data_IF_687222591470
#
_entry.id   IF_687222591470
#
_cell.length_a   1.000
_cell.length_b   1.000
_cell.length_c   1.000
_cell.angle_alpha   90.00
_cell.angle_beta   90.00
_cell.angle_gamma   90.00
#
_symmetry.space_group_name_H-M   'P 1'
#
loop_
_entity.id
_entity.type
_entity.pdbx_description
1 polymer ?
#
# COMPACT_ATOMS: atom_id res chain seq x y z
N UNK A 1 11.98 -31.24 -48.28
CA UNK A 1 12.53 -30.39 -49.58
C UNK A 1 12.33 -28.89 -49.50
N UNK A 2 13.17 -28.25 -50.35
CA UNK A 2 13.46 -27.30 -50.90
C UNK A 2 13.06 -25.72 -50.35
N UNK A 3 13.77 -24.89 -49.33
CA UNK A 3 15.40 -24.10 -50.16
C UNK A 3 14.36 -22.70 -50.90
N UNK A 4 14.34 -21.87 -50.23
CA UNK A 4 15.68 -20.34 -50.58
C UNK A 4 14.99 -19.32 -50.03
N UNK A 5 15.50 -18.45 -49.55
CA UNK A 5 16.85 -17.75 -49.92
C UNK A 5 17.06 -16.15 -50.32
N UNK A 6 17.35 -15.27 -50.09
CA UNK A 6 17.98 -13.75 -50.55
C UNK A 6 16.83 -12.75 -50.82
N UNK A 7 17.81 -11.86 -50.75
CA UNK A 7 19.01 -10.90 -50.33
C UNK A 7 18.77 -9.57 -50.48
N UNK A 8 19.24 -8.77 -49.46
CA UNK A 8 19.84 -7.60 -49.47
C UNK A 8 19.41 -6.64 -50.53
N UNK A 9 19.34 -4.98 -50.49
CA UNK A 9 19.87 -4.07 -51.27
C UNK A 9 20.43 -2.52 -50.27
N UNK A 10 21.80 -2.33 -49.77
CA UNK A 10 21.93 -1.40 -49.40
C UNK A 10 22.07 -0.52 -50.30
N UNK A 11 22.05 0.84 -50.02
CA UNK A 11 22.58 2.22 -50.69
C UNK A 11 23.29 2.85 -49.69
N UNK A 12 24.48 3.31 -49.98
CA UNK A 12 25.37 4.11 -49.16
C UNK A 12 25.48 5.48 -50.12
N UNK A 13 25.38 6.74 -49.86
CA UNK A 13 25.65 7.93 -50.17
C UNK A 13 26.44 8.40 -49.64
N UNK A 14 27.94 8.89 -50.35
CA UNK A 14 29.14 9.33 -50.54
C UNK A 14 28.44 10.59 -51.26
N UNK A 15 28.64 11.85 -50.37
CA UNK A 15 29.02 13.53 -51.04
C UNK A 15 30.40 14.14 -50.85
N UNK A 16 31.10 14.23 -51.97
CA UNK A 16 32.53 14.41 -51.52
C UNK A 16 32.45 15.90 -51.51
N UNK A 17 33.89 16.53 -51.00
CA UNK A 17 34.05 17.45 -51.04
C UNK A 17 34.76 18.30 -52.04
N UNK A 18 34.31 19.73 -52.20
CA UNK A 18 35.07 20.92 -52.93
C UNK A 18 35.62 22.16 -52.28
N UNK A 19 36.69 22.17 -52.42
CA UNK A 19 37.85 23.49 -51.23
C UNK A 19 37.73 24.53 -52.54
N UNK A 20 38.22 25.68 -51.86
CA UNK A 20 38.69 26.92 -52.13
C UNK A 20 38.65 27.99 -51.46
N UNK A 21 39.57 28.34 -50.72
CA UNK A 21 40.66 29.39 -50.76
C UNK A 21 40.86 30.48 -50.37
N UNK A 22 41.13 30.98 -49.26
CA UNK A 22 40.97 32.15 -48.89
C UNK A 22 41.56 32.63 -47.48
N UNK A 23 43.20 33.36 -47.13
CA UNK A 23 43.51 33.57 -46.16
C UNK A 23 43.04 34.54 -45.72
N UNK A 24 43.01 34.76 -43.98
CA UNK A 24 43.29 35.91 -43.19
C UNK A 24 43.60 35.26 -41.82
N UNK A 25 44.19 35.62 -41.31
CA UNK A 25 45.29 35.31 -39.33
C UNK A 25 44.39 35.65 -38.91
N UNK A 26 43.12 35.39 -37.89
CA UNK A 26 43.14 35.59 -36.57
C UNK A 26 42.99 34.18 -35.66
N UNK A 27 43.48 34.39 -35.04
CA UNK A 27 43.77 33.21 -33.61
C UNK A 27 42.46 33.12 -32.84
N UNK A 28 41.89 32.49 -33.09
CA UNK A 28 40.13 31.74 -31.95
C UNK A 28 40.83 31.20 -31.03
N UNK A 29 40.80 31.25 -29.98
CA UNK A 29 40.87 30.28 -28.52
C UNK A 29 39.84 29.34 -28.84
N UNK A 30 40.31 28.41 -28.41
CA UNK A 30 39.09 27.15 -28.27
C UNK A 30 38.78 27.30 -26.84
N UNK A 31 37.41 27.60 -27.09
CA UNK A 31 36.67 27.18 -25.62
C UNK A 31 36.20 26.00 -25.52
N UNK A 32 37.36 24.64 -24.96
CA UNK A 32 36.60 23.77 -24.71
C UNK A 32 35.25 23.82 -23.82
N UNK A 33 34.00 23.88 -23.93
CA UNK A 33 32.72 23.41 -23.42
C UNK A 33 33.28 22.17 -23.00
N UNK A 34 33.41 22.41 -21.58
CA UNK A 34 33.35 20.93 -20.48
C UNK A 34 31.60 20.99 -19.99
N UNK A 35 31.19 19.98 -20.72
CA UNK A 35 29.85 19.63 -20.32
C UNK A 35 29.73 19.11 -18.91
N UNK A 36 29.42 19.65 -17.91
CA UNK A 36 29.49 19.20 -16.67
C UNK A 36 27.98 18.58 -16.76
N UNK A 37 28.10 17.62 -16.80
CA UNK A 37 26.54 16.98 -16.21
C UNK A 37 25.96 17.41 -15.24
N UNK A 38 24.47 17.21 -15.19
CA UNK A 38 24.01 17.59 -13.82
C UNK A 38 24.21 17.34 -12.95
N UNK A 39 24.34 17.70 -11.72
CA UNK A 39 25.17 16.98 -10.16
C UNK A 39 24.12 16.54 -9.95
N UNK A 40 23.28 15.68 -9.73
CA UNK A 40 22.07 15.28 -8.94
C UNK A 40 22.21 15.66 -7.78
N UNK A 41 21.73 17.06 -7.12
CA UNK A 41 21.77 17.64 -6.19
C UNK A 41 21.10 15.98 -4.72
N UNK A 42 21.79 15.66 -4.50
CA UNK A 42 21.26 14.41 -3.63
C UNK A 42 20.71 15.78 -2.29
N UNK A 43 19.75 15.94 -2.28
CA UNK A 43 19.41 16.64 -0.91
C UNK A 43 19.50 15.61 0.36
N UNK A 44 20.41 16.19 1.37
CA UNK A 44 20.81 15.58 2.76
C UNK A 44 19.66 15.51 3.04
N UNK A 45 19.25 14.10 3.68
CA UNK A 45 18.35 13.92 4.11
C UNK A 45 18.35 14.22 5.80
N UNK A 46 16.84 15.26 6.73
CA UNK A 46 17.03 15.16 7.53
C UNK A 46 17.56 14.12 8.86
N UNK A 47 18.46 14.43 9.72
CA UNK A 47 18.53 13.40 10.73
C UNK A 47 17.30 13.20 11.58
N UNK A 48 16.94 12.23 12.26
CA UNK A 48 16.05 11.83 13.11
C UNK A 48 16.20 12.10 14.96
N UNK A 49 17.79 11.54 14.47
CA UNK A 49 19.05 11.13 16.15
C UNK A 49 18.10 12.80 17.03
N UNK A 50 18.32 12.58 18.43
CA UNK A 50 18.07 13.06 19.44
C UNK A 50 16.41 14.17 19.38
N UNK A 51 15.91 13.77 18.17
CA UNK A 51 14.35 14.37 17.78
C UNK A 51 13.30 13.29 17.91
N UNK A 52 13.96 12.23 17.34
CA UNK A 52 12.64 11.19 17.19
C UNK A 52 13.10 10.09 18.69
N UNK A 53 12.32 9.06 19.17
CA UNK A 53 12.42 8.31 19.67
C UNK A 53 13.90 7.27 19.08
N UNK A 54 14.32 6.39 19.50
CA UNK A 54 16.08 5.60 19.04
C UNK A 54 15.25 4.12 18.09
N UNK A 55 13.97 4.04 18.53
CA UNK A 55 13.10 3.59 17.60
C UNK A 55 11.75 3.99 17.49
N UNK A 56 11.52 3.57 16.32
CA UNK A 56 9.83 4.03 15.85
C UNK A 56 10.07 3.12 15.63
N UNK A 57 8.67 2.48 16.33
CA UNK A 57 7.97 1.12 15.77
C UNK A 57 6.68 1.65 15.59
N UNK A 58 6.11 0.51 14.11
CA UNK A 58 4.72 0.72 13.26
C UNK A 58 4.24 -0.98 13.65
N UNK A 59 2.86 -0.63 14.31
CA UNK A 59 2.25 -1.79 14.19
C UNK A 59 1.48 -1.89 12.62
N UNK A 60 1.02 -2.95 12.01
CA UNK A 60 0.10 -2.81 11.30
C UNK A 60 -0.76 -3.62 11.78
N UNK A 61 -1.77 -3.55 11.21
CA UNK A 61 -3.40 -4.02 11.23
C UNK A 61 -3.67 -5.39 10.50
N UNK A 62 -2.17 -6.38 9.66
CA UNK A 62 -1.99 -7.49 8.68
C UNK A 62 -0.80 -7.80 9.05
N UNK A 63 -0.50 -8.98 7.97
CA UNK A 63 0.65 -9.57 7.85
C UNK A 63 1.57 -8.88 7.31
N UNK A 64 2.75 -9.30 6.75
CA UNK A 64 3.40 -8.09 5.37
C UNK A 64 2.98 -8.51 3.97
N UNK A 65 2.48 -6.99 3.76
CA UNK A 65 1.70 -7.39 2.31
C UNK A 65 2.15 -5.94 1.58
N UNK A 66 1.61 -5.36 0.59
CA UNK A 66 2.08 -4.11 -0.18
C UNK A 66 1.62 -3.28 0.19
N UNK A 67 0.18 -3.37 0.45
CA UNK A 67 -0.32 -2.00 1.49
C UNK A 67 0.45 -1.36 2.87
N UNK A 68 1.44 -2.33 3.14
CA UNK A 68 2.45 -1.49 3.84
C UNK A 68 3.87 -1.28 3.35
N UNK A 69 3.98 -1.43 1.93
CA UNK A 69 5.04 -1.02 1.37
C UNK A 69 5.93 -0.20 1.37
N UNK A 70 5.23 0.94 1.83
CA UNK A 70 5.99 2.29 2.01
C UNK A 70 6.89 2.13 3.50
N UNK A 71 6.11 1.42 4.82
CA UNK A 71 6.73 1.55 6.07
C UNK A 71 7.99 0.21 5.39
N UNK A 72 7.89 -0.65 4.55
CA UNK A 72 8.79 -1.52 4.23
C UNK A 72 10.03 -0.84 3.30
N UNK A 73 10.02 -0.14 2.92
CA UNK A 73 10.47 0.69 2.02
C UNK A 73 11.70 1.84 2.63
N UNK A 74 11.22 1.83 3.89
CA UNK A 74 12.00 2.89 5.11
C UNK A 74 12.95 1.65 6.00
N UNK A 75 13.06 0.47 5.67
CA UNK A 75 13.81 -0.60 6.28
C UNK A 75 14.57 -0.87 5.69
N UNK A 76 16.48 -0.53 6.53
CA UNK A 76 17.52 -0.76 5.90
C UNK A 76 18.07 -1.64 6.03
N UNK A 77 19.02 -1.93 4.98
CA UNK A 77 19.47 -3.52 4.22
C UNK A 77 20.02 -3.54 5.93
N UNK A 78 20.57 -5.08 6.15
CA UNK A 78 21.01 -5.37 7.22
C UNK A 78 20.07 -5.26 8.27
N UNK A 79 18.61 -5.78 7.78
CA UNK A 79 17.74 -5.93 9.11
C UNK A 79 17.78 -7.01 10.06
N UNK A 80 17.17 -6.90 11.16
CA UNK A 80 17.22 -8.12 12.27
C UNK A 80 15.48 -8.58 11.75
N UNK A 81 15.36 -10.15 11.77
CA UNK A 81 13.92 -10.70 11.93
C UNK A 81 14.08 -11.41 13.15
N UNK A 82 12.70 -10.92 13.93
CA UNK A 82 12.21 -12.20 15.17
C UNK A 82 11.16 -12.37 14.49
N UNK A 83 11.48 -13.76 13.77
CA UNK A 83 10.15 -14.40 13.13
C UNK A 83 9.04 -15.39 14.73
N UNK A 84 9.28 -15.41 15.82
CA UNK A 84 8.92 -15.13 16.59
C UNK A 84 8.05 -14.36 16.92
N UNK A 85 7.98 -13.01 17.19
CA UNK A 85 7.91 -11.93 17.51
C UNK A 85 7.01 -10.90 16.05
N UNK A 86 7.27 -11.93 15.20
CA UNK A 86 6.93 -11.71 14.01
C UNK A 86 7.10 -10.06 12.91
N UNK A 87 8.12 -9.43 13.70
CA UNK A 87 8.72 -8.40 13.60
C UNK A 87 9.64 -8.11 12.96
N UNK A 88 9.83 -6.67 12.20
CA UNK A 88 11.63 -6.23 11.49
C UNK A 88 11.89 -5.43 12.05
N UNK A 89 13.13 -5.38 12.60
CA UNK A 89 14.26 -4.13 13.06
C UNK A 89 15.06 -4.01 12.08
N UNK A 90 15.79 -3.02 11.58
CA UNK A 90 16.47 -1.90 10.40
C UNK A 90 16.99 -1.16 10.79
N UNK A 91 18.09 -0.09 10.73
CA UNK A 91 17.82 1.33 10.41
C UNK A 91 16.94 1.93 9.40
N UNK A 92 16.07 3.42 10.34
CA UNK A 92 15.30 4.06 8.94
C UNK A 92 15.71 4.73 8.07
N UNK A 93 15.80 4.24 7.13
CA UNK A 93 15.80 5.49 5.52
C UNK A 93 15.33 6.48 5.07
N UNK A 94 15.61 7.33 4.50
CA UNK A 94 14.71 7.77 3.40
C UNK A 94 15.28 8.44 2.67
N UNK A 95 14.99 8.04 1.07
CA UNK A 95 15.63 8.24 -0.06
C UNK A 95 16.80 7.29 -0.12
N UNK A 96 17.26 6.15 0.58
CA UNK A 96 18.48 5.63 1.05
C UNK A 96 19.71 5.70 2.01
N UNK A 97 19.43 6.99 2.60
CA UNK A 97 20.03 7.36 3.76
C UNK A 97 19.77 7.11 4.54
N UNK A 98 20.83 6.67 5.59
CA UNK A 98 20.41 6.26 7.41
C UNK A 98 19.80 8.28 7.96
N UNK A 99 18.30 7.89 8.82
CA UNK A 99 18.52 8.91 9.24
C UNK A 99 18.89 8.69 10.71
N UNK A 100 19.67 7.95 11.09
CA UNK A 100 20.03 8.44 12.44
C UNK A 100 19.29 7.41 14.13
N UNK A 101 18.12 6.99 13.46
CA UNK A 101 17.09 6.03 14.49
C UNK A 101 16.57 4.78 13.49
N UNK A 102 16.06 3.77 14.74
CA UNK A 102 15.52 2.87 13.83
C UNK A 102 14.36 2.93 13.86
N UNK A 103 13.60 1.53 13.07
CA UNK A 103 12.23 1.70 12.15
C UNK A 103 12.25 -0.08 12.84
N UNK A 104 10.90 -0.36 13.66
CA UNK A 104 10.56 -1.92 13.76
C UNK A 104 9.29 -1.64 13.11
N UNK A 105 8.80 -2.71 12.21
CA UNK A 105 7.65 -2.70 11.72
C UNK A 105 7.02 -4.45 12.06
N UNK A 106 5.71 -4.46 12.92
CA UNK A 106 5.59 -5.55 13.37
C UNK A 106 4.34 -5.79 12.97
N UNK A 107 3.76 -7.22 12.60
CA UNK A 107 2.77 -7.69 11.78
C UNK A 107 1.39 -7.53 12.65
N UNK A 108 0.13 -7.27 12.32
CA UNK A 108 -1.32 -7.44 12.94
C UNK A 108 -2.24 -8.74 12.72
N UNK A 109 -3.16 -8.59 12.37
CA UNK A 109 -3.94 -9.39 12.08
C UNK A 109 -4.36 -10.83 12.73
N UNK A 110 -4.18 -11.90 12.12
CA UNK A 110 -3.81 -12.71 12.82
C UNK A 110 -2.83 -13.26 13.92
N UNK A 111 -1.59 -12.16 13.41
CA UNK A 111 -0.20 -12.60 14.20
C UNK A 111 -0.57 -11.62 15.78
N UNK A 112 -1.84 -10.88 15.97
CA UNK A 112 -2.05 -10.27 17.34
C UNK A 112 -3.02 -10.72 17.77
N UNK A 113 -3.94 -12.11 16.90
CA UNK A 113 -4.97 -12.68 17.80
C UNK A 113 -6.41 -11.54 17.24
N UNK A 114 -6.25 -11.03 15.89
CA UNK A 114 -7.25 -10.28 15.47
C UNK A 114 -7.64 -8.92 16.82
N UNK A 115 -6.32 -8.64 17.22
CA UNK A 115 -6.83 -7.40 18.39
C UNK A 115 -6.51 -5.93 17.43
N UNK A 116 -7.06 -5.06 17.85
CA UNK A 116 -7.32 -3.87 16.88
C UNK A 116 -5.93 -3.14 17.29
N UNK A 117 -5.21 -2.31 16.43
CA UNK A 117 -4.26 -1.56 16.01
C UNK A 117 -4.16 -0.44 17.38
N UNK A 118 -5.24 0.11 17.53
CA UNK A 118 -6.13 1.04 18.57
C UNK A 118 -5.86 0.47 20.11
N UNK A 119 -6.24 -0.22 20.19
CA UNK A 119 -6.06 -1.09 21.59
C UNK A 119 -4.43 -1.60 21.91
N UNK A 120 -3.81 -2.33 21.08
CA UNK A 120 -2.32 -2.58 20.82
C UNK A 120 -2.00 -0.88 21.62
N UNK A 121 -1.74 -0.45 21.32
CA UNK A 121 -0.90 1.26 21.25
C UNK A 121 -1.61 1.19 22.88
N UNK A 122 -2.99 0.94 23.27
CA UNK A 122 -2.70 1.47 24.69
C UNK A 122 -2.18 0.55 25.78
N UNK A 123 -2.03 -0.63 25.44
CA UNK A 123 -1.63 -2.42 25.82
C UNK A 123 -0.13 -2.18 25.77
N UNK A 124 0.69 -1.38 24.82
CA UNK A 124 1.97 -1.90 24.59
C UNK A 124 2.49 -0.64 24.35
N UNK A 125 3.35 0.58 24.91
CA UNK A 125 3.78 1.65 24.91
C UNK A 125 5.09 2.21 24.18
N UNK A 126 5.49 0.68 23.34
CA UNK A 126 6.73 1.07 22.50
C UNK A 126 6.17 1.24 21.01
N UNK A 127 4.68 0.85 20.78
CA UNK A 127 3.92 1.47 19.52
C UNK A 127 4.21 2.88 19.71
N UNK A 128 4.68 3.18 18.05
CA UNK A 128 4.81 4.75 18.56
C UNK A 128 3.51 4.88 17.51
N UNK A 129 3.26 4.44 16.23
CA UNK A 129 2.07 4.64 15.55
C UNK A 129 1.52 3.07 14.82
N UNK A 130 0.01 2.89 14.41
CA UNK A 130 -0.68 1.82 14.13
C UNK A 130 -1.35 1.97 12.89
N UNK A 131 -1.66 1.05 12.40
CA UNK A 131 -2.47 1.54 11.27
C UNK A 131 -3.85 1.85 12.22
N UNK A 132 -4.52 2.11 11.82
CA UNK A 132 -5.71 2.92 12.32
C UNK A 132 -6.85 2.85 11.19
N UNK A 133 -8.07 2.96 10.91
CA UNK A 133 -9.28 3.29 10.34
C UNK A 133 -9.83 4.50 10.90
N UNK A 134 -10.11 5.29 10.18
CA UNK A 134 -10.56 6.47 10.60
C UNK A 134 -12.28 6.71 11.47
N UNK A 135 -12.82 5.55 10.85
CA UNK A 135 -14.14 5.06 11.41
C UNK A 135 -14.06 4.40 12.94
N UNK A 136 -13.57 3.32 12.51
CA UNK A 136 -12.28 2.30 13.90
C UNK A 136 -12.14 3.53 14.84
N UNK A 137 -10.72 4.55 14.87
CA UNK A 137 -10.90 5.87 15.07
C UNK A 137 -12.15 6.65 15.91
N UNK A 138 -12.87 6.56 15.29
CA UNK A 138 -14.15 6.92 15.93
C UNK A 138 -15.08 6.46 16.78
N UNK A 139 -15.20 4.99 16.09
CA UNK A 139 -15.83 4.05 17.04
C UNK A 139 -14.78 3.61 18.67
N UNK A 140 -14.16 3.84 18.51
CA UNK A 140 -12.73 3.70 19.31
C UNK A 140 -12.62 4.71 20.88
N UNK A 141 -13.03 5.82 20.13
CA UNK A 141 -12.42 6.96 20.65
C UNK A 141 -12.87 7.18 22.19
N UNK A 142 -14.21 6.56 22.51
CA UNK A 142 -14.22 6.62 24.17
C UNK A 142 -12.99 5.74 24.98
N UNK A 143 -13.02 4.79 24.71
CA UNK A 143 -11.40 4.35 25.53
C UNK A 143 -10.51 4.28 24.91
N UNK A 144 -10.61 4.68 23.30
CA UNK A 144 -9.16 4.64 22.69
C UNK A 144 -8.97 5.29 21.93
N UNK A 145 -8.97 6.33 22.44
CA UNK A 145 -8.63 8.07 21.43
C UNK A 145 -7.84 7.35 20.88
N UNK A 146 -7.45 7.94 19.42
CA UNK A 146 -5.90 8.09 18.05
C UNK A 146 -6.19 9.45 17.74
N UNK A 147 -5.01 9.72 16.98
CA UNK A 147 -4.56 10.59 16.42
C UNK A 147 -4.37 10.52 15.27
N UNK A 148 -4.91 10.78 14.00
CA UNK A 148 -4.44 10.40 12.58
C UNK A 148 -3.06 10.91 11.95
N UNK A 149 -2.10 10.80 11.66
CA UNK A 149 -0.92 11.34 10.63
C UNK A 149 -0.94 11.82 9.21
N UNK A 150 -1.34 10.42 8.94
CA UNK A 150 -1.12 10.39 7.25
C UNK A 150 -1.85 9.22 7.03
N UNK A 151 -2.58 9.05 5.57
CA UNK A 151 -3.47 8.58 5.56
C UNK A 151 -2.79 7.88 4.02
N UNK A 152 -2.22 6.80 3.34
CA UNK A 152 -1.20 6.16 2.73
C UNK A 152 -2.36 6.08 1.49
N UNK A 153 -3.69 5.32 1.92
CA UNK A 153 -5.07 5.18 0.80
C UNK A 153 -5.86 6.58 0.76
N UNK A 154 -5.96 7.31 -0.81
CA UNK A 154 -6.72 8.15 -0.91
C UNK A 154 -8.22 8.01 -0.67
N UNK A 155 -8.50 6.46 -1.45
CA UNK A 155 -9.69 5.85 -1.55
C UNK A 155 -9.45 4.71 -0.69
N UNK A 156 -10.46 4.27 0.25
CA UNK A 156 -10.85 2.99 0.92
C UNK A 156 -10.55 1.81 0.53
N UNK A 157 -9.70 0.77 -0.01
CA UNK A 157 -9.48 -0.22 -0.61
C UNK A 157 -10.58 -1.34 -0.03
N UNK A 158 -11.30 -1.54 0.80
CA UNK A 158 -11.88 -2.72 1.21
C UNK A 158 -13.13 -2.40 0.28
N UNK A 159 -13.59 -4.14 0.08
CA UNK A 159 -14.55 -4.14 -0.95
C UNK A 159 -15.56 -4.96 -0.07
N UNK A 160 -17.12 -5.65 -1.08
CA UNK A 160 -17.51 -6.70 -1.05
C UNK A 160 -17.44 -7.64 -1.95
N UNK A 161 -16.81 -8.30 -2.30
CA UNK A 161 -16.73 -9.49 -3.47
C UNK A 161 -17.66 -10.38 -3.60
N UNK A 162 -17.45 -10.87 -4.75
CA UNK A 162 -18.69 -11.62 -5.83
C UNK A 162 -18.31 -13.13 -6.91
N UNK A 163 -18.87 -14.03 -6.55
CA UNK A 163 -18.62 -14.92 -8.20
C UNK A 163 -19.68 -14.43 -9.22
N UNK A 164 -18.90 -13.57 -10.42
CA UNK A 164 -19.70 -12.93 -11.44
C UNK A 164 -20.45 -14.29 -11.97
N UNK A 165 -19.68 -15.74 -11.46
CA UNK A 165 -20.75 -16.77 -12.40
C UNK A 165 -22.04 -16.82 -11.49
N UNK A 166 -22.15 -16.80 -10.76
CA UNK A 166 -23.02 -17.16 -9.73
C UNK A 166 -24.42 -15.93 -9.39
N UNK A 167 -23.45 -14.72 -9.58
CA UNK A 167 -24.08 -13.38 -10.02
C UNK A 167 -24.04 -12.76 -11.01
N UNK A 168 -24.52 -12.96 -12.65
CA UNK A 168 -24.23 -12.34 -13.53
C UNK A 168 -24.57 -10.75 -13.76
N UNK A 169 -25.95 -10.68 -12.69
CA UNK A 169 -26.47 -9.09 -13.21
C UNK A 169 -26.35 -8.25 -11.70
N UNK A 170 -25.36 -9.20 -10.84
CA UNK A 170 -25.03 -8.22 -9.66
C UNK A 170 -23.48 -6.92 -10.57
N UNK A 171 -24.06 -5.77 -9.77
CA UNK A 171 -22.69 -4.82 -10.36
C UNK A 171 -22.45 -3.98 -9.11
N UNK A 172 -23.29 -3.57 -8.15
CA UNK A 172 -22.87 -3.29 -7.13
C UNK A 172 -22.90 -3.71 -5.82
N UNK A 173 -22.99 -3.67 -4.57
CA UNK A 173 -23.16 -4.19 -3.31
C UNK A 173 -24.52 -4.12 -3.09
N UNK A 174 -25.09 -3.11 -3.33
CA UNK A 174 -26.80 -2.43 -2.94
C UNK A 174 -27.43 -3.93 -4.35
N UNK A 175 -27.13 -4.54 -5.35
CA UNK A 175 -27.81 -5.20 -6.00
C UNK A 175 -27.31 -6.34 -5.40
N UNK A 176 -27.01 -6.91 -4.46
CA UNK A 176 -26.68 -8.22 -4.07
C UNK A 176 -27.84 -8.18 -2.84
N UNK A 177 -28.47 -7.55 -2.45
CA UNK A 177 -29.74 -7.40 -1.70
C UNK A 177 -31.20 -8.35 -2.13
N UNK A 178 -30.90 -8.00 -3.56
CA UNK A 178 -31.90 -9.00 -4.33
C UNK A 178 -31.67 -10.14 -4.38
N UNK A 179 -30.56 -10.61 -4.28
CA UNK A 179 -29.99 -12.00 -4.59
C UNK A 179 -30.53 -12.57 -3.33
N UNK A 180 -30.53 -12.13 -1.97
CA UNK A 180 -30.57 -12.93 -1.04
C UNK A 180 -29.33 -13.47 -0.56
N UNK A 181 -28.27 -13.17 -0.83
CA UNK A 181 -26.88 -13.42 -1.23
C UNK A 181 -26.26 -13.29 0.37
N UNK A 182 -25.54 -14.11 1.53
CA UNK A 182 -25.06 -14.15 2.01
C UNK A 182 -23.81 -13.21 2.56
N UNK A 183 -23.64 -12.20 3.26
CA UNK A 183 -22.34 -10.62 2.92
C UNK A 183 -21.21 -11.50 3.90
N UNK A 184 -20.23 -11.93 4.15
CA UNK A 184 -19.71 -12.28 5.42
C UNK A 184 -18.67 -11.16 4.94
N UNK A 185 -18.33 -10.33 6.32
CA UNK A 185 -17.41 -9.38 7.08
C UNK A 185 -16.66 -9.64 8.02
N UNK A 186 -15.57 -8.95 8.70
CA UNK A 186 -15.22 -8.88 9.81
C UNK A 186 -16.51 -8.06 10.98
N UNK A 187 -16.51 -8.95 11.96
CA UNK A 187 -18.09 -8.38 12.78
C UNK A 187 -17.61 -6.51 13.04
N UNK A 188 -18.40 -6.21 13.57
CA UNK A 188 -18.73 -4.98 14.15
C UNK A 188 -18.03 -4.20 12.90
N UNK A 189 -17.17 -3.91 12.16
CA UNK A 189 -17.04 -2.93 11.16
C UNK A 189 -18.33 -2.04 10.86
N UNK A 190 -17.85 -0.40 11.06
CA UNK A 190 -19.06 0.26 10.77
C UNK A 190 -19.44 0.72 9.52
N UNK A 191 -19.00 0.21 8.16
CA UNK A 191 -19.51 0.51 7.22
C UNK A 191 -20.80 -0.32 6.82
N UNK A 192 -20.63 -1.86 7.67
CA UNK A 192 -21.79 -2.65 7.65
C UNK A 192 -23.30 -2.44 8.26
N UNK A 193 -23.07 -1.26 9.55
CA UNK A 193 -24.23 -0.92 9.86
C UNK A 193 -24.29 0.05 9.14
N UNK A 194 -24.13 0.93 8.58
CA UNK A 194 -24.53 1.72 7.23
C UNK A 194 -25.04 1.19 6.38
N UNK A 195 -24.34 0.17 5.76
CA UNK A 195 -25.26 -0.71 4.75
C UNK A 195 -26.58 -1.05 4.90
N UNK A 196 -26.37 -1.45 6.25
CA UNK A 196 -27.86 -2.27 6.75
C UNK A 196 -28.90 -1.16 7.80
N UNK A 197 -28.70 -0.49 8.06
CA UNK A 197 -29.18 1.21 8.41
C UNK A 197 -29.89 2.02 7.37
N UNK A 198 -28.55 2.06 6.04
CA UNK A 198 -29.47 2.98 4.95
C UNK A 198 -30.71 2.01 4.28
N UNK A 199 -30.60 0.60 4.05
CA UNK A 199 -31.03 -0.15 3.31
C UNK A 199 -30.28 -0.42 2.46
N UNK A 200 -29.11 -0.27 2.00
CA UNK A 200 -28.20 -0.80 1.07
C UNK A 200 -28.26 -2.21 0.55
N UNK A 201 -28.08 -2.91 1.88
CA UNK A 201 -28.37 -4.98 2.65
C UNK A 201 -29.49 -4.61 3.33
N UNK A 202 -29.56 -5.75 3.49
CA UNK A 202 -30.67 -6.41 4.36
C UNK A 202 -30.03 -6.83 5.82
N UNK A 203 -29.84 -6.81 6.64
CA UNK A 203 -29.61 -7.41 8.07
C UNK A 203 -29.76 -8.77 8.26
N UNK A 204 -30.51 -9.23 7.68
CA UNK A 204 -30.64 -10.57 7.45
C UNK A 204 -29.52 -11.79 6.83
N UNK A 205 -29.36 -10.75 6.17
CA UNK A 205 -28.14 -11.08 4.84
C UNK A 205 -26.40 -10.81 5.63
N UNK A 206 -26.35 -9.96 6.87
CA UNK A 206 -24.94 -10.12 6.68
C UNK A 206 -24.61 -10.67 7.28
N UNK A 207 -23.64 -11.19 7.87
CA UNK A 207 -23.23 -12.18 8.84
C UNK A 207 -21.36 -12.07 8.97
N UNK A 208 -20.97 -11.46 10.48
CA UNK A 208 -19.90 -11.16 10.81
C UNK A 208 -18.82 -12.04 11.28
N UNK A 209 -18.75 -13.44 10.80
CA UNK A 209 -17.95 -14.40 10.93
C UNK A 209 -16.94 -14.51 9.76
N UNK A 210 -16.55 -13.65 8.94
CA UNK A 210 -15.54 -13.65 8.22
C UNK A 210 -14.34 -13.36 9.20
N UNK A 211 -13.49 -14.52 8.58
CA UNK A 211 -11.93 -14.69 9.85
C UNK A 211 -10.50 -14.81 9.09
N UNK A 212 -11.05 -13.99 7.68
CA UNK A 212 -9.42 -13.41 6.64
C UNK A 212 -9.21 -14.23 5.41
N UNK A 213 -10.35 -15.36 5.60
CA UNK A 213 -9.60 -16.76 4.61
C UNK A 213 -10.53 -16.75 3.57
N UNK A 214 -9.91 -17.80 2.70
CA UNK A 214 -11.03 -18.11 1.21
C UNK A 214 -11.46 -19.42 1.61
N UNK A 215 -11.41 -19.54 2.86
CA UNK A 215 -12.28 -21.25 2.87
C UNK A 215 -13.78 -21.48 2.58
N UNK A 216 -14.33 -20.25 3.20
CA UNK A 216 -16.03 -20.36 3.29
C UNK A 216 -16.17 -19.74 1.42
N UNK A 217 -15.39 -19.05 1.52
CA UNK A 217 -16.12 -18.62 0.02
C UNK A 217 -16.28 -20.09 -0.59
N UNK A 218 -14.85 -20.45 -0.90
CA UNK A 218 -14.27 -21.41 -2.05
C UNK A 218 -15.31 -23.09 -1.44
N UNK A 219 -15.52 -23.32 -0.37
CA UNK A 219 -17.00 -24.37 -0.02
C UNK A 219 -18.47 -23.65 -0.36
N UNK A 220 -18.99 -22.44 -0.39
CA UNK A 220 -20.09 -22.58 -0.50
C UNK A 220 -20.37 -22.59 -2.38
N UNK A 221 -18.82 -22.09 -2.70
CA UNK A 221 -19.00 -22.53 -4.18
C UNK A 221 -19.71 -20.53 -4.73
N UNK A 222 -18.55 -19.91 -4.03
CA UNK A 222 -19.19 -18.40 -4.38
C UNK A 222 -20.60 -17.81 -4.45
N UNK A 223 -22.01 -18.75 -3.58
CA UNK A 223 -22.94 -18.10 -3.04
C UNK A 223 -23.16 -17.53 -2.21
N UNK A 224 -22.14 -16.87 -1.69
CA UNK A 224 -21.74 -16.46 -0.75
C UNK A 224 -20.96 -15.05 -1.11
N UNK A 225 -21.22 -13.64 -0.75
CA UNK A 225 -20.28 -12.78 -1.05
C UNK A 225 -19.88 -12.22 0.28
N UNK A 226 -17.61 -11.39 0.18
CA UNK A 226 -17.37 -11.36 1.11
C UNK A 226 -16.61 -9.94 1.35
N UNK A 227 -16.18 -9.64 2.21
CA UNK A 227 -15.29 -8.43 2.62
C UNK A 227 -13.85 -9.11 1.48
N UNK A 228 -13.02 -8.51 1.36
CA UNK A 228 -11.26 -8.43 1.19
C UNK A 228 -11.13 -6.88 0.33
N UNK A 229 -10.15 -6.87 0.05
CA UNK A 229 -9.23 -5.71 -0.35
C UNK A 229 -8.93 -5.95 -2.19
N UNK A 230 -9.34 -4.58 -2.25
CA UNK A 230 -8.93 -4.29 -4.06
C UNK A 230 -7.89 -4.75 -4.59
N UNK A 231 -6.75 -4.32 -3.90
CA UNK A 231 -4.92 -4.86 -3.95
C UNK A 231 -4.85 -6.29 -3.87
N UNK A 232 -5.58 -6.58 -2.86
CA UNK A 232 -5.35 -8.01 -2.82
C UNK A 232 -6.17 -9.13 -3.16
N UNK A 233 -7.76 -9.97 -2.65
CA UNK A 233 -8.39 -10.87 -3.53
C UNK A 233 -8.52 -11.01 -4.87
N UNK A 234 -8.79 -9.75 -5.58
CA UNK A 234 -9.10 -10.03 -6.82
C UNK A 234 -8.22 -10.77 -7.87
N UNK A 235 -7.02 -10.70 -7.14
CA UNK A 235 -5.75 -11.26 -7.86
C UNK A 235 -5.57 -12.59 -7.59
N UNK A 236 -5.21 -12.76 -5.60
CA UNK A 236 -5.28 -13.90 -4.58
C UNK A 236 -6.37 -14.88 -5.30
N UNK A 237 -7.53 -14.82 -5.51
CA UNK A 237 -8.87 -15.50 -6.03
C UNK A 237 -8.81 -16.11 -7.25
N UNK A 238 -8.04 -15.20 -8.21
CA UNK A 238 -8.06 -15.54 -9.48
C UNK A 238 -6.62 -16.09 -10.20
N UNK A 239 -5.22 -15.95 -9.33
CA UNK A 239 -4.22 -16.21 -9.88
C UNK A 239 -3.63 -17.31 -8.79
N UNK A 240 -3.75 -17.76 -7.62
CA UNK A 240 -2.89 -17.88 -6.81
C UNK A 240 -3.86 -18.86 -5.76
N UNK A 241 -5.28 -18.98 -5.38
CA UNK A 241 -5.87 -19.43 -4.87
C UNK A 241 -6.36 -20.92 -6.26
N UNK A 242 -5.75 -21.80 -5.97
CA UNK A 242 -6.42 -22.84 -6.60
C UNK A 242 -7.41 -23.55 -7.00
N UNK A 243 -7.97 -24.37 -5.42
CA UNK A 243 -9.16 -24.72 -5.08
C UNK A 243 -10.53 -23.39 -5.49
N UNK A 244 -10.16 -22.33 -6.04
CA UNK A 244 -10.82 -21.15 -7.24
C UNK A 244 -10.66 -20.71 -8.17
N UNK A 245 -9.56 -20.55 -8.73
CA UNK A 245 -8.69 -19.89 -9.80
C UNK A 245 -9.56 -19.68 -10.82
N UNK A 246 -10.64 -18.38 -10.41
CA UNK A 246 -11.40 -17.30 -11.15
C UNK A 246 -11.73 -16.29 -10.87
N UNK A 247 -11.92 -15.30 -11.88
CA UNK A 247 -12.37 -13.73 -11.21
C UNK A 247 -13.35 -13.72 -10.40
N UNK A 248 -13.13 -12.54 -9.64
CA UNK A 248 -14.29 -12.46 -8.69
C UNK A 248 -14.63 -10.89 -8.95
N UNK A 249 -15.93 -10.64 -8.73
CA UNK A 249 -16.94 -8.77 -9.16
C UNK A 249 -16.47 -8.52 -7.71
N UNK A 250 -16.03 -6.99 -7.86
CA UNK A 250 -16.57 -6.57 -6.48
C UNK A 250 -16.67 -5.23 -6.37
N UNK A 251 -17.21 -4.41 -5.27
CA UNK A 251 -17.22 -3.11 -5.09
C UNK A 251 -16.42 -2.16 -4.32
N UNK A 252 -16.11 -1.21 -4.10
CA UNK A 252 -15.27 -0.96 -3.18
C UNK A 252 -16.76 -0.18 -2.05
N UNK A 253 -15.90 -0.10 -0.63
CA UNK A 253 -17.30 0.12 0.42
C UNK A 253 -17.39 1.68 -0.01
N UNK A 254 -16.12 2.48 0.03
CA UNK A 254 -16.45 3.66 -0.68
C UNK A 254 -17.23 4.47 -2.11
N UNK A 255 -16.89 3.28 -2.84
CA UNK A 255 -18.24 3.88 -4.10
C UNK A 255 -19.49 3.82 -3.64
N UNK A 256 -19.93 2.74 -2.21
CA UNK A 256 -20.86 1.83 -1.43
C UNK A 256 -21.51 3.30 -0.93
N UNK A 257 -20.72 4.40 -1.04
CA UNK A 257 -21.04 5.53 0.21
C UNK A 257 -20.17 5.82 1.59
N UNK A 258 -19.62 4.89 1.70
CA UNK A 258 -18.66 4.77 2.81
C UNK A 258 -17.05 4.99 2.89
N UNK A 259 -17.05 6.35 3.13
CA UNK A 259 -15.57 7.33 2.25
C UNK A 259 -15.22 7.33 3.71
N UNK A 260 -14.95 6.43 4.67
CA UNK A 260 -13.69 6.77 5.65
C UNK A 260 -12.78 6.28 5.14
N UNK A 261 -11.21 6.87 5.61
CA UNK A 261 -9.88 6.03 5.60
C UNK A 261 -9.78 4.90 6.03
N UNK A 262 -9.12 3.91 5.63
CA UNK A 262 -8.72 2.52 5.73
C UNK A 262 -7.14 2.95 6.11
N UNK A 263 -6.05 2.43 6.84
CA UNK A 263 -5.28 2.17 6.86
C UNK A 263 -4.16 3.11 7.21
N UNK A 264 -4.87 4.43 7.72
CA UNK A 264 -4.61 5.74 8.15
C UNK A 264 -3.18 4.75 9.35
N UNK A 265 -2.00 5.92 9.35
CA UNK A 265 -1.20 6.44 10.45
C UNK A 265 -1.98 6.90 11.43
N UNK A 266 -1.93 6.20 12.68
CA UNK A 266 -1.98 7.02 13.95
C UNK A 266 -1.57 6.99 14.75
N UNK A 267 -1.64 7.80 16.27
CA UNK A 267 -0.92 7.50 17.56
C UNK A 267 -1.96 7.71 18.44
N UNK A 268 -0.93 7.74 19.89
CA UNK A 268 -2.09 8.03 21.63
C UNK A 268 -2.05 9.78 21.07
N UNK A 269 -2.86 10.43 21.58
CA UNK A 269 -3.08 11.46 21.10
C UNK A 269 -1.78 12.80 22.45
N UNK A 270 -1.45 11.81 23.25
CA UNK A 270 -0.45 12.18 24.08
C UNK A 270 1.05 11.93 23.81
N UNK A 271 1.37 10.64 23.11
CA UNK A 271 2.56 10.52 22.65
C UNK A 271 2.53 11.54 20.94
N UNK A 272 1.72 11.61 20.01
CA UNK A 272 1.51 12.72 18.86
C UNK A 272 2.06 14.00 19.29
N UNK A 273 1.32 14.24 20.77
CA UNK A 273 1.61 15.68 21.42
C UNK A 273 2.78 16.17 21.52
N UNK A 274 3.29 14.88 22.13
CA UNK A 274 5.25 14.77 22.44
C UNK A 274 6.14 14.83 21.96
N UNK A 275 5.67 14.41 20.92
CA UNK A 275 6.52 13.92 19.78
C UNK A 275 6.67 14.39 18.17
N UNK A 276 5.55 15.90 18.36
CA UNK A 276 4.82 16.54 16.82
C UNK A 276 6.49 17.52 16.64
N UNK A 277 7.54 17.24 17.14
CA UNK A 277 8.97 18.05 16.39
C UNK A 277 9.27 16.69 15.93
N UNK A 278 9.38 15.50 16.03
CA UNK A 278 9.80 14.11 15.58
C UNK A 278 8.95 14.06 14.44
N UNK A 279 7.65 13.86 14.48
CA UNK A 279 6.12 14.04 13.44
C UNK A 279 6.27 14.87 12.24
N UNK A 280 6.78 16.07 12.63
CA UNK A 280 7.28 17.34 11.62
C UNK A 280 8.15 17.03 10.70
N UNK A 281 9.17 16.10 10.94
CA UNK A 281 10.26 15.36 10.12
C UNK A 281 9.66 14.20 9.49
N UNK A 282 8.95 13.20 10.49
CA UNK A 282 8.85 11.97 9.89
C UNK A 282 7.64 11.52 9.05
N UNK A 283 7.18 12.16 9.38
CA UNK A 283 5.22 12.35 8.22
C UNK A 283 6.15 12.62 6.95
N UNK A 284 6.56 13.80 6.47
CA UNK A 284 7.24 14.04 4.67
C UNK A 284 8.49 12.73 4.54
N UNK A 285 8.95 12.33 5.60
CA UNK A 285 9.67 10.76 4.75
C UNK A 285 8.90 9.71 4.55
N UNK A 286 7.58 9.82 5.37
CA UNK A 286 6.67 8.42 5.24
C UNK A 286 5.87 8.65 3.94
N UNK A 287 5.56 9.97 3.63
CA UNK A 287 4.96 10.12 2.20
C UNK A 287 5.82 10.25 1.25
N UNK A 288 7.29 10.56 1.38
CA UNK A 288 8.29 10.54 0.54
C UNK A 288 8.38 9.20 -0.02
N UNK A 289 8.41 8.26 1.21
CA UNK A 289 8.45 6.34 0.87
C UNK A 289 7.08 6.16 0.02
N UNK A 290 6.22 6.41 0.47
CA UNK A 290 5.33 6.15 -0.26
C UNK A 290 5.41 6.46 -1.95
N UNK A 291 5.64 7.68 -2.49
CA UNK A 291 5.71 7.66 -3.45
C UNK A 291 6.94 7.10 -4.34
N UNK A 292 8.29 6.51 -3.57
CA UNK A 292 9.31 5.77 -4.13
C UNK A 292 8.61 4.60 -4.09
N UNK A 293 8.29 4.32 -2.99
CA UNK A 293 7.31 2.65 -3.08
C UNK A 293 6.65 2.48 -4.27
N UNK A 294 5.55 3.52 -4.57
CA UNK A 294 4.51 3.02 -6.31
C UNK A 294 5.58 3.29 -7.24
N UNK A 295 6.82 3.63 -6.91
CA UNK A 295 7.34 3.80 -8.41
C UNK A 295 8.76 3.21 -8.58
N UNK A 296 8.89 2.18 -7.73
CA UNK A 296 9.91 1.48 -7.43
C UNK A 296 9.47 0.32 -6.35
N UNK A 297 8.63 -0.43 -6.79
CA UNK A 297 8.18 -1.46 -5.47
C UNK A 297 9.26 -2.35 -5.43
N UNK A 298 10.27 -2.94 -6.03
CA UNK A 298 10.95 -3.79 -6.31
C UNK A 298 12.03 -4.22 -4.81
N UNK A 299 12.69 -3.79 -4.68
CA UNK A 299 13.05 -3.27 -2.92
C UNK A 299 11.77 -3.49 -1.67
N UNK A 300 11.12 -2.86 -1.82
CA UNK A 300 10.32 -3.12 -0.11
C UNK A 300 9.58 -4.59 -0.68
N UNK A 301 8.65 -4.93 -1.82
CA UNK A 301 8.24 -6.16 -2.07
C UNK A 301 8.99 -6.90 -1.86
N UNK A 302 10.46 -7.00 -2.03
CA UNK A 302 11.42 -8.52 -1.93
C UNK A 302 11.38 -8.75 -0.10
N UNK A 303 11.81 -6.84 0.66
CA UNK A 303 11.82 -7.49 2.01
C UNK A 303 10.13 -7.85 2.26
N UNK A 304 8.87 -7.62 2.24
CA UNK A 304 7.96 -8.26 2.43
C UNK A 304 8.07 -9.91 2.06
N UNK A 305 8.59 -10.45 1.18
CA UNK A 305 8.64 -11.49 0.41
C UNK A 305 9.70 -12.58 1.60
N UNK A 306 10.51 -11.49 1.81
CA UNK A 306 11.40 -12.14 2.92
C UNK A 306 10.68 -12.70 4.22
N UNK A 307 10.24 -11.55 4.90
CA UNK A 307 9.67 -11.55 5.45
C UNK A 307 8.01 -12.46 5.60
N UNK A 308 7.67 -12.83 4.76
CA UNK A 308 6.77 -13.97 4.58
C UNK A 308 7.59 -15.35 4.76
N UNK A 309 8.56 -15.33 3.95
CA UNK A 309 9.42 -16.44 3.80
C UNK A 309 9.40 -16.96 5.54
N UNK A 310 10.07 -16.04 6.48
CA UNK A 310 11.20 -16.50 7.63
C UNK A 310 9.92 -16.04 8.49
N UNK A 311 8.83 -15.54 8.62
CA UNK A 311 7.71 -15.95 9.40
C UNK A 311 7.00 -17.26 9.42
N UNK A 312 6.53 -17.60 8.21
CA UNK A 312 6.04 -19.04 8.05
C UNK A 312 5.07 -19.18 9.03
N UNK A 313 4.07 -18.19 9.55
CA UNK A 313 3.23 -18.12 10.04
C UNK A 313 1.51 -18.68 9.31
N UNK A 314 1.44 -19.47 8.00
CA UNK A 314 0.81 -19.83 7.09
C UNK A 314 0.17 -18.73 6.03
N UNK A 315 0.65 -17.09 6.49
CA UNK A 315 0.50 -16.51 5.40
C UNK A 315 1.00 -16.57 4.09
N UNK A 316 0.19 -16.22 2.80
CA UNK A 316 0.35 -16.82 1.56
C UNK A 316 0.28 -15.55 0.70
N UNK A 317 1.52 -14.66 0.33
CA UNK A 317 1.71 -13.53 -0.51
C UNK A 317 2.53 -13.87 -1.23
N UNK A 318 2.99 -13.75 -2.67
CA UNK A 318 3.72 -14.25 -3.54
C UNK A 318 4.09 -12.74 -4.35
N UNK A 319 5.17 -12.42 -5.10
CA UNK A 319 5.59 -11.74 -6.03
C UNK A 319 4.57 -11.16 -6.89
N UNK A 320 4.14 -11.50 -7.27
CA UNK A 320 2.55 -11.67 -8.39
C UNK A 320 1.39 -11.08 -7.96
N UNK A 321 1.24 -11.36 -6.39
CA UNK A 321 0.48 -10.19 -5.81
C UNK A 321 0.91 -9.26 -5.23
N UNK A 322 2.25 -9.03 -4.71
CA UNK A 322 3.01 -7.59 -4.87
C UNK A 322 3.16 -6.94 -5.98
N UNK A 323 3.14 -7.16 -6.72
CA UNK A 323 3.74 -6.34 -7.83
C UNK A 323 1.74 -5.98 -8.44
N UNK A 324 0.65 -7.16 -8.73
CA UNK A 324 -0.64 -6.64 -8.93
C UNK A 324 -0.90 -5.72 -7.78
N UNK A 325 -0.86 -5.86 -6.23
CA UNK A 325 -1.48 -4.96 -5.53
C UNK A 325 -1.08 -3.18 -5.71
N UNK A 326 0.38 -3.24 -6.02
CA UNK A 326 0.86 -1.65 -6.66
C UNK A 326 0.08 -1.50 -8.28
N UNK A 327 -0.24 -2.05 -8.69
CA UNK A 327 -1.16 -2.18 -9.89
C UNK A 327 -2.07 -1.95 -9.74
N UNK A 328 -2.79 -2.31 -8.89
CA UNK A 328 -4.28 -1.80 -8.56
C UNK A 328 -4.50 -0.53 -8.10
N UNK A 329 -3.60 -0.21 -6.73
CA UNK A 329 -3.58 1.02 -6.30
C UNK A 329 -3.49 1.62 -6.92
N UNK A 330 -2.87 1.98 -7.99
CA UNK A 330 -2.37 3.41 -9.04
C UNK A 330 -3.98 3.22 -10.04
N UNK A 331 -4.01 2.18 -10.20
CA UNK A 331 -4.68 2.18 -11.53
C UNK A 331 -6.51 2.56 -11.14
N UNK A 332 -6.94 2.04 -9.91
CA UNK A 332 -7.97 1.81 -9.26
C UNK A 332 -8.22 3.41 -8.56
N UNK A 333 -7.07 4.41 -8.59
CA UNK A 333 -6.97 5.68 -8.12
C UNK A 333 -6.99 5.23 -5.98
N UNK A 334 -6.60 4.27 -5.73
CA UNK A 334 -6.97 3.89 -4.37
C UNK A 334 -5.68 4.77 -3.34
N UNK A 335 -4.33 4.73 -4.41
CA UNK A 335 -3.21 5.60 -4.12
C UNK A 335 -3.00 7.06 -4.91
N UNK A 336 -3.58 7.94 -4.77
CA UNK A 336 -3.48 8.98 -5.44
C UNK A 336 -3.30 10.31 -4.06
N UNK A 337 -2.52 11.03 -4.94
CA UNK A 337 -2.20 12.46 -4.02
C UNK A 337 -3.95 13.00 -3.97
N UNK A 338 -4.11 13.51 -2.26
CA UNK A 338 -5.08 14.35 -1.85
C UNK A 338 -5.14 15.90 -2.98
N UNK A 339 -6.42 16.36 -2.59
CA UNK A 339 -6.60 17.73 -2.90
C UNK A 339 -5.87 19.15 -2.83
N UNK A 340 -4.93 18.86 -1.71
CA UNK A 340 -3.87 19.32 -1.82
C UNK A 340 -2.56 19.42 -2.87
N UNK A 341 -2.83 18.11 -3.38
CA UNK A 341 -1.31 17.97 -4.30
C UNK A 341 -0.41 16.79 -3.68
N UNK A 342 -0.84 16.18 -2.16
CA UNK A 342 0.04 15.41 -1.44
C UNK A 342 -0.32 14.07 -1.76
N UNK A 343 0.60 13.20 -1.32
CA UNK A 343 0.42 11.78 -1.35
C UNK A 343 0.55 11.75 -0.27
N UNK A 344 -0.32 10.56 0.52
CA UNK A 344 -0.89 10.39 1.97
C UNK A 344 -1.19 11.76 3.19
N UNK A 345 -1.77 12.76 2.71
CA UNK A 345 -2.64 13.86 3.66
C UNK A 345 -3.80 13.71 3.33
N UNK A 346 -4.69 13.95 4.16
CA UNK A 346 -6.34 13.86 4.77
C UNK A 346 -7.17 15.09 3.82
N UNK A 347 -7.62 14.58 3.21
CA UNK A 347 -9.14 15.62 2.80
C UNK A 347 -10.07 15.48 3.77
N UNK A 348 -9.70 17.21 4.44
CA UNK A 348 -10.23 17.64 6.31
C UNK A 348 -11.88 18.03 5.00
N UNK A 349 -12.79 18.27 4.41
CA UNK A 349 -14.02 18.29 3.83
C UNK A 349 -14.71 16.67 3.94
N UNK A 350 -13.58 15.64 3.84
CA UNK A 350 -13.97 14.38 3.92
C UNK A 350 -14.01 13.96 5.24
N UNK A 351 -12.92 14.76 6.13
CA UNK A 351 -13.21 14.12 7.87
C UNK A 351 -14.07 14.58 8.64
N UNK A 352 -14.19 15.56 8.46
CA UNK A 352 -15.71 16.85 9.43
C UNK A 352 -16.46 16.24 8.55
#
# INVERSE_FOLDING_TARGET
MKRKAAALFGALCLVTLAACGGSDDTATEEVTEETTAPEESTSEVASLAGVCPDTITFQTDWNPESEHGFLYNMVGEGYEVDAAGLRVTGALVSKGQDTGVKIQVRAGGPAVGFTSPTSLMYSDPEIFLAFVSTDGAVQDSGEFPTMTVVAPFNINPQIIMWDPATYPNVKTIADLKATGAKVRYFGGAAYMEYFTATGILDSKQVDGNYDGTPANFVADGGKAAQQGFATSEPYYYQNVLTDWAKPVAYQTIHEAGWTAYAQSLGGKPDVVEANKDCLKLLVPMIQQSQVDYVTDPARANAVILDLVGQYNNGWLYDAGQAAAAVELGLSNGLIANSPDGTLGSFDLERVE
#
